data_IF_747615167112
#
_entry.id   IF_747615167112
#
_cell.length_a   1.000
_cell.length_b   1.000
_cell.length_c   1.000
_cell.angle_alpha   90.00
_cell.angle_beta   90.00
_cell.angle_gamma   90.00
#
_symmetry.space_group_name_H-M   'P 1'
#
loop_
_entity.id
_entity.type
_entity.pdbx_description
1 polymer ?
#
# COMPACT_ATOMS: atom_id res chain seq x y z
N UNK A 1 -8.80 -9.67 -8.37
CA UNK A 1 -7.45 -8.61 -8.95
C UNK A 1 -7.14 -8.90 -10.30
N UNK A 2 -7.36 -7.32 -11.22
CA UNK A 2 -7.34 -6.71 -11.73
C UNK A 2 -5.92 -6.86 -11.86
N UNK A 3 -4.78 -7.87 -13.04
CA UNK A 3 -3.45 -7.85 -13.20
C UNK A 3 -2.89 -8.59 -12.45
N UNK A 4 -3.13 -9.56 -11.49
CA UNK A 4 -2.66 -10.30 -10.25
C UNK A 4 -1.38 -11.20 -11.14
N UNK A 5 -1.58 -11.95 -12.57
CA UNK A 5 -0.73 -12.56 -13.26
C UNK A 5 0.37 -12.11 -13.65
N UNK A 6 0.47 -10.28 -14.19
CA UNK A 6 1.43 -9.51 -14.72
C UNK A 6 2.10 -9.20 -13.00
N UNK A 7 1.82 -8.64 -12.01
CA UNK A 7 2.15 -9.10 -10.77
C UNK A 7 3.41 -9.95 -10.63
N UNK A 8 2.70 -11.22 -10.54
CA UNK A 8 3.40 -12.61 -10.27
C UNK A 8 4.72 -12.99 -11.44
N UNK A 9 4.07 -12.38 -12.17
CA UNK A 9 5.51 -12.41 -13.50
C UNK A 9 7.23 -11.53 -13.45
N UNK A 10 6.50 -10.52 -12.30
CA UNK A 10 8.19 -9.94 -11.67
C UNK A 10 8.95 -10.74 -10.46
N UNK A 11 10.10 -10.50 -11.05
CA UNK A 11 11.19 -11.48 -10.23
C UNK A 11 11.84 -10.40 -9.57
N UNK A 12 12.56 -9.36 -9.61
CA UNK A 12 13.02 -8.48 -8.84
C UNK A 12 12.21 -8.06 -7.73
N UNK A 13 12.99 -7.45 -6.50
CA UNK A 13 11.90 -7.37 -5.81
C UNK A 13 11.10 -5.91 -5.88
N UNK A 14 9.55 -6.57 -5.39
CA UNK A 14 8.46 -5.55 -5.33
C UNK A 14 8.39 -5.03 -4.17
N UNK A 15 8.15 -3.30 -4.11
CA UNK A 15 7.93 -2.54 -3.40
C UNK A 15 5.84 -2.22 -3.46
N UNK A 16 4.98 -2.72 -2.65
CA UNK A 16 4.00 -1.84 -3.07
C UNK A 16 3.37 -1.13 -1.91
N UNK A 17 3.54 0.18 -1.82
CA UNK A 17 2.64 0.72 -0.71
C UNK A 17 1.34 1.56 -1.10
N UNK A 18 -0.03 1.71 -0.66
CA UNK A 18 -1.26 2.03 -0.59
C UNK A 18 -1.50 3.08 1.21
N UNK A 19 -2.51 3.59 0.46
CA UNK A 19 -3.41 4.41 2.11
C UNK A 19 -4.64 3.58 2.12
N UNK A 20 -4.80 2.71 3.66
CA UNK A 20 -6.06 1.55 4.26
C UNK A 20 -7.09 2.86 4.04
N UNK A 21 -7.31 3.96 3.50
CA UNK A 21 -8.83 5.08 2.89
C UNK A 21 -8.39 4.81 1.49
N UNK A 22 -7.75 4.45 0.94
CA UNK A 22 -8.49 4.18 -0.76
C UNK A 22 -9.13 2.96 -0.58
N UNK A 23 -10.71 3.07 -0.18
CA UNK A 23 -10.98 1.95 -0.73
C UNK A 23 -11.82 0.76 -1.57
N UNK A 24 -11.33 1.64 -2.92
CA UNK A 24 -11.28 0.90 -3.71
C UNK A 24 -10.23 0.27 -4.23
N UNK A 25 -9.17 0.43 -3.84
CA UNK A 25 -7.90 -0.76 -3.77
C UNK A 25 -7.38 -1.18 -2.74
N UNK A 26 -7.57 -0.84 -1.34
CA UNK A 26 -7.35 -1.59 0.17
C UNK A 26 -7.83 -3.18 0.04
N UNK A 27 -8.85 -2.96 -0.35
CA UNK A 27 -9.82 -4.40 0.24
C UNK A 27 -8.94 -5.60 -0.73
N UNK A 28 -8.35 -5.40 -2.12
CA UNK A 28 -7.69 -6.44 -2.83
C UNK A 28 -5.90 -6.27 -2.04
N UNK A 29 -5.86 -5.34 -1.65
CA UNK A 29 -4.14 -5.31 -1.32
C UNK A 29 -4.08 -6.59 -0.30
N UNK A 30 -4.85 -6.84 0.61
CA UNK A 30 -4.89 -7.86 1.58
C UNK A 30 -4.72 -8.82 1.32
N UNK A 31 -5.26 -9.73 -0.05
CA UNK A 31 -4.83 -10.70 -0.48
C UNK A 31 -3.48 -10.57 -1.21
N UNK A 32 -3.01 -9.71 -1.61
CA UNK A 32 -1.45 -9.93 -2.37
C UNK A 32 -0.45 -10.76 -1.81
N UNK A 33 -0.51 -10.83 -0.72
CA UNK A 33 0.81 -11.53 0.48
C UNK A 33 0.36 -13.05 0.07
N UNK A 34 -0.84 -13.01 0.07
CA UNK A 34 -1.40 -15.06 0.11
C UNK A 34 -1.08 -14.96 -1.49
N UNK A 35 -1.62 -14.41 -2.29
CA UNK A 35 -1.07 -14.65 -3.92
C UNK A 35 0.42 -15.44 -4.16
N UNK A 36 0.99 -14.23 -3.45
CA UNK A 36 2.81 -14.11 -3.90
C UNK A 36 2.77 -15.57 -3.21
N UNK A 37 2.74 -15.99 -2.02
CA UNK A 37 3.00 -16.89 -1.33
C UNK A 37 2.58 -18.42 -1.83
N UNK A 38 1.14 -18.11 -2.27
CA UNK A 38 0.63 -19.83 -3.48
C UNK A 38 1.40 -19.68 -4.29
N UNK A 39 2.12 -18.70 -5.48
CA UNK A 39 2.88 -18.52 -6.23
C UNK A 39 3.90 -19.32 -6.26
N UNK A 40 5.10 -19.53 -4.78
CA UNK A 40 6.40 -19.48 -4.22
C UNK A 40 6.90 -18.15 -3.94
N UNK A 41 6.31 -17.16 -4.13
CA UNK A 41 6.99 -15.97 -4.62
C UNK A 41 7.55 -14.80 -3.26
N UNK A 42 8.42 -14.35 -2.60
CA UNK A 42 8.71 -13.96 -1.68
C UNK A 42 9.14 -12.64 -1.78
N UNK A 43 9.41 -11.78 -2.83
CA UNK A 43 9.91 -10.34 -3.35
C UNK A 43 9.07 -9.43 -3.28
N UNK A 44 7.92 -9.64 -2.55
CA UNK A 44 7.10 -8.37 -2.15
C UNK A 44 7.30 -7.85 -1.06
N UNK A 45 7.55 -6.71 -1.11
CA UNK A 45 7.27 -5.97 0.58
C UNK A 45 6.15 -5.03 -0.04
N UNK A 46 4.97 -5.76 0.64
CA UNK A 46 3.34 -4.83 1.11
C UNK A 46 3.99 -3.71 2.14
N UNK A 47 3.25 -1.84 2.11
CA UNK A 47 3.22 -1.51 3.17
C UNK A 47 2.20 -0.70 2.81
N UNK A 48 0.96 -0.82 4.07
CA UNK A 48 -0.27 -0.24 4.36
C UNK A 48 0.03 1.45 5.54
N UNK A 49 -0.42 1.98 4.38
CA UNK A 49 -0.67 3.04 5.53
C UNK A 49 -1.98 3.59 6.18
N UNK A 50 -1.86 3.32 7.49
CA UNK A 50 -3.84 3.30 8.10
C UNK A 50 -3.94 5.14 8.29
N UNK A 51 -5.49 5.29 7.92
CA UNK A 51 -6.14 6.28 7.07
C UNK A 51 -5.72 6.92 6.62
N UNK A 52 -4.43 6.88 5.27
CA UNK A 52 -4.38 7.13 4.60
C UNK A 52 -4.89 7.16 2.57
N UNK A 53 -5.50 8.37 2.30
CA UNK A 53 -5.69 8.29 0.71
C UNK A 53 -4.92 7.40 -0.14
N UNK A 54 -5.34 7.85 -1.70
CA UNK A 54 -4.84 7.47 -2.34
C UNK A 54 -3.79 8.38 -2.80
N UNK A 55 -4.07 9.78 -2.27
CA UNK A 55 -2.62 10.36 -2.59
C UNK A 55 -1.70 10.74 -1.37
N UNK A 56 -1.58 9.31 -0.48
CA UNK A 56 -0.84 9.69 0.96
C UNK A 56 -1.91 11.03 1.48
N UNK A 57 -2.84 11.42 1.87
CA UNK A 57 -3.30 12.22 2.28
C UNK A 57 -3.38 11.68 4.18
N UNK A 58 -3.13 11.71 5.10
CA UNK A 58 -3.66 10.66 6.17
C UNK A 58 -4.72 11.50 6.44
N UNK A 59 -5.59 11.09 6.76
CA UNK A 59 -7.54 11.79 7.26
C UNK A 59 -7.16 11.60 8.60
N UNK A 60 -7.70 12.97 9.22
CA UNK A 60 -8.16 12.94 10.52
C UNK A 60 -9.70 12.83 10.36
N UNK A 61 -9.50 11.75 11.34
CA UNK A 61 -11.28 11.69 11.47
C UNK A 61 -11.55 11.88 12.88
N UNK A 62 -13.19 12.64 13.14
CA UNK A 62 -13.64 12.38 14.42
C UNK A 62 -14.12 11.08 14.95
N UNK A 63 -14.58 11.01 16.44
CA UNK A 63 -15.36 10.17 16.64
C UNK A 63 -16.62 9.54 15.96
N UNK A 64 -17.03 9.91 15.27
CA UNK A 64 -17.94 9.34 14.16
C UNK A 64 -17.70 8.74 13.21
N UNK A 65 -16.32 9.10 12.84
CA UNK A 65 -15.77 8.64 11.37
C UNK A 65 -15.63 9.67 10.23
N UNK A 66 -16.13 11.03 10.83
CA UNK A 66 -16.32 12.13 9.64
C UNK A 66 -14.95 12.44 9.19
N UNK A 67 -14.36 12.83 7.94
CA UNK A 67 -12.91 13.16 7.65
C UNK A 67 -13.14 14.78 8.25
N UNK A 68 -12.21 15.38 9.66
CA UNK A 68 -12.00 16.71 9.65
C UNK A 68 -11.25 17.35 9.18
N UNK A 69 -10.34 16.85 8.45
CA UNK A 69 -9.14 17.46 8.23
C UNK A 69 -8.07 16.09 7.28
N UNK A 70 -6.95 16.86 6.55
CA UNK A 70 -6.17 15.64 5.42
C UNK A 70 -4.48 16.86 5.71
N UNK A 71 -3.82 15.96 6.16
CA UNK A 71 -1.76 15.93 6.06
C UNK A 71 -1.78 15.42 4.99
N UNK A 72 -1.39 16.04 4.39
CA UNK A 72 0.16 15.35 3.15
C UNK A 72 0.91 14.63 3.89
N UNK A 73 1.20 13.54 3.41
CA UNK A 73 2.46 12.58 4.02
C UNK A 73 3.16 11.85 3.34
N UNK A 74 3.17 12.45 1.52
CA UNK A 74 4.00 11.61 0.32
C UNK A 74 5.10 11.76 1.11
N UNK A 75 5.87 12.74 1.29
CA UNK A 75 7.03 12.75 1.40
C UNK A 75 7.82 11.89 2.27
N UNK A 76 6.83 11.38 3.49
CA UNK A 76 7.21 10.39 4.39
C UNK A 76 7.33 9.28 3.22
N UNK A 77 5.98 8.91 2.91
CA UNK A 77 6.46 7.54 2.13
C UNK A 77 7.14 7.85 1.19
N UNK A 78 8.04 8.44 0.72
CA UNK A 78 8.78 8.66 -0.75
C UNK A 78 9.97 8.47 0.30
N UNK A 79 10.39 8.79 0.88
CA UNK A 79 11.42 9.45 2.07
C UNK A 79 11.64 7.19 2.34
N UNK A 80 10.29 6.46 3.07
CA UNK A 80 10.22 5.02 3.26
C UNK A 80 10.68 4.47 2.31
N UNK A 81 10.31 4.58 1.11
CA UNK A 81 10.47 3.69 0.22
C UNK A 81 12.08 4.12 -0.55
N UNK A 82 12.62 5.28 -0.76
CA UNK A 82 14.19 5.46 -0.55
C UNK A 82 14.85 4.20 0.41
N UNK A 83 14.50 4.29 1.91
CA UNK A 83 15.25 3.98 2.40
C UNK A 83 15.00 2.31 2.24
N UNK A 84 13.97 1.39 1.38
CA UNK A 84 14.02 0.39 1.09
C UNK A 84 14.23 0.32 -0.15
N UNK A 85 14.67 1.33 -0.94
CA UNK A 85 15.86 1.27 -2.17
C UNK A 85 17.28 0.75 -1.93
N UNK A 86 17.81 1.10 -0.75
CA UNK A 86 18.82 1.01 -0.11
C UNK A 86 18.97 -0.16 0.49
N UNK A 87 17.98 -1.08 0.40
CA UNK A 87 18.29 -2.15 1.12
C UNK A 87 18.66 -3.56 0.14
#
# INVERSE_FOLDING_TARGET
MRNLDNLLKINIPLYVAYGTEDREISNHMDMLPVEFTIAGKRNLTLKAYPRYDHQFFELKKNSSGGVVGKIYQGDKVAAEWMKWMEK
#
